data_IF_258764754547
#
_entry.id   IF_258764754547
#
_cell.length_a   1.000
_cell.length_b   1.000
_cell.length_c   1.000
_cell.angle_alpha   90.00
_cell.angle_beta   90.00
_cell.angle_gamma   90.00
#
_symmetry.space_group_name_H-M   'P 1'
#
loop_
_entity.id
_entity.type
_entity.pdbx_description
1 polymer ?
#
# COMPACT_ATOMS: atom_id res chain seq x y z
N UNK A 1 5.67 31.14 8.66
CA UNK A 1 6.15 30.61 7.64
C UNK A 1 5.36 29.49 7.48
N UNK A 2 4.64 29.13 6.10
CA UNK A 2 3.34 28.54 6.24
C UNK A 2 3.87 26.77 6.06
N UNK A 3 3.59 26.41 7.46
CA UNK A 3 3.10 25.06 7.63
C UNK A 3 1.94 24.44 7.55
N UNK A 4 1.08 24.69 6.62
CA UNK A 4 -0.32 23.83 5.87
C UNK A 4 -0.30 22.67 6.60
N UNK A 5 -0.19 22.10 7.33
CA UNK A 5 -0.21 20.03 7.99
C UNK A 5 -1.76 20.12 7.29
N UNK A 6 -2.35 20.38 5.99
CA UNK A 6 -3.90 19.77 6.22
C UNK A 6 -3.74 18.54 5.98
N UNK A 7 -4.02 17.82 7.49
CA UNK A 7 -4.82 16.80 7.70
C UNK A 7 -6.46 16.99 6.89
N UNK A 8 -6.11 16.55 5.35
CA UNK A 8 -7.02 15.86 4.48
C UNK A 8 -7.84 14.90 5.15
N UNK A 9 -8.88 14.54 6.07
CA UNK A 9 -9.76 13.82 6.32
C UNK A 9 -10.87 14.24 5.93
N UNK A 10 -10.54 14.53 4.97
CA UNK A 10 -11.96 14.33 3.82
C UNK A 10 -12.20 13.26 2.69
N UNK A 11 -13.17 12.17 2.83
CA UNK A 11 -13.20 11.31 1.50
C UNK A 11 -13.46 11.60 0.86
N UNK A 12 -12.24 11.61 -0.49
CA UNK A 12 -11.71 11.50 -1.78
C UNK A 12 -10.97 10.85 -2.19
N UNK A 13 -11.17 9.81 -2.95
CA UNK A 13 -10.50 8.90 -3.27
C UNK A 13 -9.26 9.88 -4.36
N UNK A 14 -8.49 10.81 -3.54
CA UNK A 14 -7.54 11.38 -4.39
C UNK A 14 -6.18 10.69 -5.03
N UNK A 15 -6.23 10.73 -5.66
CA UNK A 15 -5.16 9.78 -6.67
C UNK A 15 -3.63 10.26 -6.04
N UNK A 16 -2.37 9.92 -5.67
CA UNK A 16 -1.09 10.20 -6.20
C UNK A 16 -1.06 11.16 -6.84
N UNK A 17 -0.28 12.25 -6.91
CA UNK A 17 0.47 13.12 -7.84
C UNK A 17 1.32 12.11 -8.50
N UNK A 18 1.45 11.04 -8.57
CA UNK A 18 2.50 10.45 -8.90
C UNK A 18 3.08 10.96 -10.10
N UNK A 19 4.56 11.35 -10.98
CA UNK A 19 5.17 12.10 -11.96
C UNK A 19 4.70 10.81 -13.36
N UNK A 20 4.56 10.96 -14.29
CA UNK A 20 4.37 9.95 -15.73
C UNK A 20 6.04 9.80 -15.77
N UNK A 21 5.89 8.34 -16.17
CA UNK A 21 6.88 6.91 -15.98
C UNK A 21 7.45 7.18 -14.42
N UNK A 22 6.72 7.02 -13.72
CA UNK A 22 7.71 6.48 -12.42
C UNK A 22 7.50 5.17 -11.49
N UNK A 23 8.48 4.53 -11.26
CA UNK A 23 8.31 3.43 -11.14
C UNK A 23 8.37 2.62 -9.60
N UNK A 24 7.56 1.52 -9.28
CA UNK A 24 7.47 0.80 -8.03
C UNK A 24 8.54 1.13 -7.26
N UNK A 25 10.20 1.02 -7.61
CA UNK A 25 11.28 1.24 -7.47
C UNK A 25 11.65 2.26 -6.30
N UNK A 26 10.37 3.31 -7.43
CA UNK A 26 11.03 4.59 -6.33
C UNK A 26 9.85 5.26 -5.36
N UNK A 27 8.78 4.10 -5.18
CA UNK A 27 7.74 4.17 -4.34
C UNK A 27 8.50 3.98 -2.99
N UNK A 28 8.08 4.72 -2.06
CA UNK A 28 8.47 4.65 -0.62
C UNK A 28 7.37 4.37 0.32
N UNK A 29 7.10 3.24 1.00
CA UNK A 29 5.61 3.53 2.26
C UNK A 29 5.82 3.05 3.25
N UNK A 30 5.96 3.62 4.14
CA UNK A 30 6.08 3.54 5.83
C UNK A 30 5.05 3.62 6.85
N UNK A 31 5.11 2.68 7.35
CA UNK A 31 3.96 2.46 8.86
C UNK A 31 4.33 3.53 9.57
N UNK A 32 3.23 4.63 10.07
CA UNK A 32 3.35 5.31 11.08
C UNK A 32 2.84 4.98 12.82
N UNK A 33 1.58 4.50 12.29
CA UNK A 33 0.15 3.90 13.50
C UNK A 33 -0.30 2.92 13.37
N UNK A 34 0.30 1.82 12.47
CA UNK A 34 -0.62 0.58 11.90
C UNK A 34 -2.11 1.46 11.45
N UNK A 35 -2.52 2.59 11.21
CA UNK A 35 -3.56 3.27 10.27
C UNK A 35 -3.40 3.69 8.99
N UNK A 36 -2.27 5.05 9.40
CA UNK A 36 -1.24 5.33 8.38
C UNK A 36 -0.12 5.26 7.85
N UNK A 37 0.45 5.19 6.73
CA UNK A 37 1.33 5.24 6.26
C UNK A 37 1.89 6.43 5.84
N UNK A 38 3.40 6.57 5.63
CA UNK A 38 4.17 7.50 4.60
C UNK A 38 4.48 7.45 3.48
N UNK A 39 3.64 7.77 2.48
CA UNK A 39 3.87 7.32 1.36
C UNK A 39 4.95 8.53 0.70
N UNK A 40 5.91 8.19 0.32
CA UNK A 40 6.91 9.21 -0.67
C UNK A 40 7.06 8.33 -2.33
N UNK A 41 7.40 9.03 -3.58
CA UNK A 41 7.57 8.39 -4.69
C UNK A 41 8.61 10.21 -4.80
N UNK A 42 9.58 9.93 -5.59
CA UNK A 42 10.86 10.95 -5.62
C UNK A 42 10.66 12.26 -4.66
N UNK A 43 10.00 13.04 -5.47
CA UNK A 43 9.96 14.35 -4.56
C UNK A 43 8.45 14.86 -3.68
N UNK A 44 7.81 13.68 -3.94
CA UNK A 44 6.16 13.85 -3.66
C UNK A 44 6.58 13.42 -2.28
N UNK A 45 5.75 13.38 -1.58
CA UNK A 45 5.47 12.94 -0.01
C UNK A 45 3.97 13.07 0.72
N UNK A 46 3.55 12.50 1.22
CA UNK A 46 1.80 12.57 1.71
C UNK A 46 1.67 11.34 2.77
N UNK A 47 0.83 11.91 3.79
CA UNK A 47 0.33 10.89 5.40
C UNK A 47 -0.70 10.84 4.53
N UNK A 48 -1.28 8.86 4.80
CA UNK A 48 -2.53 8.62 4.27
C UNK A 48 -3.13 7.23 4.97
N UNK A 49 -4.08 7.51 5.49
CA UNK A 49 -4.54 6.20 5.97
C UNK A 49 -5.55 5.13 5.01
N UNK A 50 -5.66 4.09 5.91
CA UNK A 50 -6.34 3.81 4.84
C UNK A 50 -7.42 3.95 4.29
N UNK A 51 -8.47 4.16 4.35
CA UNK A 51 -9.48 5.22 3.73
C UNK A 51 -8.97 5.97 2.24
N UNK A 52 -7.98 6.34 2.80
CA UNK A 52 -7.54 7.39 1.13
C UNK A 52 -6.80 6.36 0.24
N UNK A 53 -6.12 4.70 0.78
CA UNK A 53 -5.77 4.08 -0.17
C UNK A 53 -7.22 3.19 -0.85
N UNK A 54 -8.13 3.46 -0.74
CA UNK A 54 -9.32 2.90 -1.02
C UNK A 54 -9.66 1.43 -0.04
N UNK A 55 -8.98 1.10 1.32
CA UNK A 55 -8.98 -0.19 1.59
C UNK A 55 -9.45 -0.17 3.20
N UNK A 56 -10.66 0.74 2.90
CA UNK A 56 -11.39 1.24 4.33
C UNK A 56 -13.15 0.00 3.75
N UNK A 57 -13.21 -0.81 4.74
CA UNK A 57 -14.51 -1.16 4.61
C UNK A 57 -15.74 -0.09 5.16
N UNK A 58 -16.59 0.89 4.45
CA UNK A 58 -17.83 1.29 4.20
C UNK A 58 -18.43 0.95 5.58
N UNK A 59 -18.67 0.16 5.73
CA UNK A 59 -19.97 -0.53 6.49
C UNK A 59 -19.18 -0.10 8.11
N UNK A 60 -18.30 -0.71 8.65
CA UNK A 60 -17.79 -0.19 10.06
C UNK A 60 -16.67 0.72 9.98
N UNK A 61 -15.96 1.68 9.24
CA UNK A 61 -14.77 1.81 8.91
C UNK A 61 -13.91 1.50 9.48
N UNK A 62 -13.51 0.10 9.45
CA UNK A 62 -12.35 -0.77 9.55
C UNK A 62 -11.49 -0.97 8.52
N UNK A 63 -10.10 -1.15 8.64
CA UNK A 63 -9.10 -1.43 7.19
C UNK A 63 -9.91 -2.66 6.92
N UNK A 64 -9.46 -3.22 5.67
CA UNK A 64 -10.23 -4.39 4.70
C UNK A 64 -8.81 -5.25 4.99
N UNK A 65 -9.07 -6.66 4.38
CA UNK A 65 -7.80 -7.60 4.45
C UNK A 65 -6.40 -7.13 3.40
N UNK A 66 -6.77 -6.31 2.41
CA UNK A 66 -5.77 -5.91 1.77
C UNK A 66 -4.72 -5.45 2.65
N UNK A 67 -5.21 -3.92 3.61
CA UNK A 67 -5.01 -3.45 4.54
C UNK A 67 -4.15 -3.85 5.44
N UNK A 68 -4.45 -5.17 5.65
CA UNK A 68 -3.95 -5.88 6.75
C UNK A 68 -2.54 -6.97 6.25
N UNK A 69 -3.13 -6.74 4.94
CA UNK A 69 -2.17 -8.11 3.81
C UNK A 69 -1.05 -6.91 3.59
N UNK A 70 -1.12 -5.85 3.52
CA UNK A 70 0.19 -4.66 3.16
C UNK A 70 0.90 -4.26 4.73
N UNK A 71 0.14 -4.87 5.59
CA UNK A 71 0.89 -4.47 7.12
C UNK A 71 1.91 -5.27 7.42
N UNK A 72 1.32 -7.20 6.89
CA UNK A 72 2.24 -8.10 6.51
C UNK A 72 3.23 -8.27 6.03
N UNK A 73 3.36 -7.55 4.53
CA UNK A 73 4.29 -7.38 4.13
C UNK A 73 5.48 -6.19 4.54
N UNK A 74 5.15 -5.41 5.10
CA UNK A 74 5.94 -4.23 5.96
C UNK A 74 6.49 -4.82 6.71
N UNK A 75 5.91 -5.68 8.03
CA UNK A 75 6.69 -6.26 9.15
C UNK A 75 7.81 -7.30 8.14
N UNK A 76 7.48 -7.75 6.90
CA UNK A 76 8.43 -8.97 6.33
C UNK A 76 9.12 -8.00 5.45
N UNK A 77 9.46 -6.79 5.60
CA UNK A 77 10.19 -5.91 4.80
C UNK A 77 10.09 -6.09 3.46
N UNK A 78 8.75 -5.87 2.92
CA UNK A 78 8.06 -6.95 1.67
C UNK A 78 8.37 -7.51 0.76
N UNK A 79 8.13 -8.60 1.47
CA UNK A 79 8.61 -9.95 1.36
C UNK A 79 7.04 -10.76 1.76
N UNK A 80 6.43 -11.76 1.24
CA UNK A 80 5.83 -12.46 1.88
C UNK A 80 5.84 -14.30 1.33
N UNK A 81 6.35 -14.84 2.69
CA UNK A 81 5.81 -16.82 2.10
C UNK A 81 5.10 -17.42 2.15
N UNK A 82 4.45 -18.17 1.51
CA UNK A 82 3.16 -18.99 1.61
C UNK A 82 3.90 -20.13 2.41
N UNK A 83 3.99 -20.30 4.02
CA UNK A 83 3.89 -21.33 4.78
C UNK A 83 2.48 -22.70 3.99
N UNK A 84 1.70 -22.20 3.14
CA UNK A 84 0.66 -23.52 2.91
C UNK A 84 0.05 -23.47 1.87
N UNK A 85 -0.29 -24.37 1.22
CA UNK A 85 -0.76 -24.29 0.11
C UNK A 85 -2.28 -23.95 0.01
N UNK A 86 -3.39 -23.96 0.83
CA UNK A 86 -4.38 -23.81 1.19
C UNK A 86 -4.88 -22.24 1.15
N UNK A 87 -3.53 -22.02 2.08
CA UNK A 87 -4.29 -19.84 2.34
C UNK A 87 -3.63 -19.31 0.91
N UNK A 88 -2.84 -20.51 -0.49
CA UNK A 88 -2.54 -19.70 -1.67
C UNK A 88 -3.93 -19.11 -2.78
N UNK A 89 -4.70 -19.37 -3.10
CA UNK A 89 -6.24 -18.89 -2.92
C UNK A 89 -6.63 -17.78 -2.64
N UNK A 90 -6.92 -17.54 -2.00
CA UNK A 90 -7.50 -16.64 -0.56
C UNK A 90 -6.45 -15.45 -0.72
N UNK A 91 -5.10 -16.05 -0.79
CA UNK A 91 -4.03 -15.14 -0.58
C UNK A 91 -3.94 -14.36 -1.86
N UNK A 92 -3.92 -14.75 -3.00
CA UNK A 92 -3.85 -14.67 -4.64
C UNK A 92 -5.01 -13.67 -4.45
N UNK A 93 -5.85 -13.94 -4.29
CA UNK A 93 -7.51 -12.87 -4.08
C UNK A 93 -7.01 -11.99 -3.36
N UNK A 94 -6.20 -12.05 -2.34
CA UNK A 94 -6.32 -10.54 -1.58
C UNK A 94 -5.59 -9.47 -2.01
N UNK A 95 -3.95 -10.51 -2.64
CA UNK A 95 -3.17 -9.63 -3.38
C UNK A 95 -3.61 -9.20 -4.23
N UNK A 96 -4.22 -9.59 -5.77
CA UNK A 96 -4.96 -8.89 -6.37
C UNK A 96 -5.73 -7.78 -6.18
N UNK A 97 -6.51 -7.75 -5.25
CA UNK A 97 -7.22 -6.54 -4.51
C UNK A 97 -6.52 -5.23 -4.40
N UNK A 98 -5.09 -5.86 -3.59
CA UNK A 98 -4.45 -4.76 -2.85
C UNK A 98 -3.26 -4.54 -3.92
N UNK A 99 -3.16 -5.04 -4.87
CA UNK A 99 -2.66 -4.85 -6.23
C UNK A 99 -3.05 -3.43 -6.92
N UNK A 100 -4.60 -3.91 -7.35
CA UNK A 100 -5.67 -3.28 -8.03
C UNK A 100 -5.94 -1.95 -7.30
N UNK A 101 -5.82 -1.70 -5.86
CA UNK A 101 -6.04 -0.40 -5.20
C UNK A 101 -4.85 0.30 -5.05
N UNK A 102 -3.59 -0.39 -4.77
CA UNK A 102 -2.24 0.61 -5.65
C UNK A 102 -1.86 0.62 -6.23
N UNK A 103 -2.16 0.14 -7.70
CA UNK A 103 -2.01 0.54 -8.97
C UNK A 103 -3.37 1.98 -9.14
N UNK A 104 -4.23 1.53 -9.19
CA UNK A 104 -5.20 3.08 -9.16
C UNK A 104 -5.00 4.25 -8.27
N UNK A 105 -4.34 3.53 -6.94
CA UNK A 105 -3.93 5.16 -5.91
C UNK A 105 -2.33 6.16 -6.67
N UNK A 106 -1.71 5.22 -7.04
CA UNK A 106 -0.40 5.64 -7.29
C UNK A 106 -0.41 5.47 -9.72
N UNK A 107 -1.23 5.18 -9.76
CA UNK A 107 -1.44 5.46 -11.35
C UNK A 107 -0.22 4.70 -11.82
N UNK A 108 0.13 3.65 -11.62
CA UNK A 108 1.35 2.82 -12.13
C UNK A 108 0.86 1.34 -12.96
N UNK A 109 0.80 1.52 -14.18
CA UNK A 109 0.11 0.03 -14.68
C UNK A 109 0.68 -1.20 -14.43
N UNK A 110 2.24 -1.07 -14.15
CA UNK A 110 2.40 -2.10 -13.33
C UNK A 110 2.17 -3.19 -12.68
N UNK A 111 2.40 -4.23 -12.46
CA UNK A 111 2.03 -4.85 -11.15
C UNK A 111 3.05 -4.64 -9.79
N UNK A 112 2.48 -4.03 -9.10
CA UNK A 112 3.26 -4.01 -7.29
C UNK A 112 3.71 -4.44 -6.95
N UNK A 113 3.98 -6.55 -7.32
CA UNK A 113 4.19 -7.11 -6.77
C UNK A 113 5.25 -8.60 -7.68
N UNK A 114 5.90 -9.03 -6.99
CA UNK A 114 6.72 -10.17 -8.20
C UNK A 114 6.98 -11.39 -7.66
N UNK A 115 6.21 -11.93 -8.54
CA UNK A 115 6.20 -13.76 -7.85
C UNK A 115 7.02 -14.51 -7.53
N UNK A 116 7.61 -14.82 -6.44
CA UNK A 116 8.92 -15.68 -6.11
C UNK A 116 8.54 -17.40 -6.26
N UNK A 117 9.79 -17.65 -6.09
CA UNK A 117 9.57 -19.47 -5.86
C UNK A 117 8.56 -20.15 -4.54
N UNK A 118 8.58 -19.17 -3.49
CA UNK A 118 7.53 -19.56 -2.56
C UNK A 118 7.11 -18.50 -2.03
N UNK A 119 6.72 -17.29 -2.71
CA UNK A 119 5.81 -15.85 -2.46
C UNK A 119 6.22 -14.85 -2.85
N UNK A 120 5.54 -14.01 -2.59
CA UNK A 120 5.64 -12.82 -2.94
C UNK A 120 6.74 -11.74 -2.68
N UNK A 121 7.36 -10.66 -3.34
CA UNK A 121 7.95 -9.58 -2.93
C UNK A 121 7.39 -7.86 -3.80
N UNK A 122 7.18 -7.67 -2.96
CA UNK A 122 7.02 -6.06 -3.29
C UNK A 122 8.18 -5.34 -3.87
N UNK A 123 7.65 -4.78 -5.16
CA UNK A 123 8.59 -3.83 -5.84
C UNK A 123 9.05 -2.64 -5.61
N UNK A 124 8.48 -2.51 -4.94
CA UNK A 124 8.27 -0.70 -3.67
C UNK A 124 8.99 -0.83 -2.29
N UNK A 125 9.65 -0.36 -1.76
CA UNK A 125 10.04 -0.43 -0.15
C UNK A 125 9.39 -0.14 0.60
N UNK A 126 9.11 -1.31 1.75
CA UNK A 126 7.85 -1.20 2.60
C UNK A 126 8.81 -1.27 4.02
N UNK A 127 8.18 -0.42 4.91
CA UNK A 127 8.86 -0.10 6.02
C UNK A 127 7.70 -0.11 7.03
N UNK A 128 8.19 -1.11 8.51
CA UNK A 128 6.98 -1.05 9.44
C UNK A 128 7.29 0.02 9.91
N UNK A 129 6.34 0.31 10.86
CA UNK A 129 6.27 1.51 12.19
C UNK A 129 7.78 1.00 13.50
N UNK A 130 8.53 1.94 13.65
CA UNK A 130 9.59 1.70 14.21
C UNK A 130 8.99 1.69 15.65
#
# INVERSE_FOLDING_TARGET
MNSHVKLQAAASTARFPTPPGTKWSEVRIRFLDGHTVSVQVRERSGRHGFADLGMVNTKNNTPTVAWELLRAFAEERGHLTWSSRKASASNRKRKQTLADQLRAFFGIDEDPFELLDGGWRARFRLEPDA
#
